data_IF_168643725629
#
_entry.id   IF_168643725629
#
_cell.length_a   1.000
_cell.length_b   1.000
_cell.length_c   1.000
_cell.angle_alpha   90.00
_cell.angle_beta   90.00
_cell.angle_gamma   90.00
#
_symmetry.space_group_name_H-M   'P 1'
#
loop_
_entity.id
_entity.type
_entity.pdbx_description
1 polymer ?
#
# COMPACT_ATOMS: atom_id res chain seq x y z
N UNK A 1 33.90 58.11 1.33
CA UNK A 1 32.31 57.82 1.50
C UNK A 1 32.10 56.54 1.50
N UNK A 2 32.43 55.44 2.33
CA UNK A 2 32.10 54.68 2.61
C UNK A 2 30.75 53.47 2.57
N UNK A 3 30.10 53.35 1.85
CA UNK A 3 28.48 52.65 2.16
C UNK A 3 28.64 51.48 3.02
N UNK A 4 28.85 51.51 4.05
CA UNK A 4 28.44 50.17 5.05
C UNK A 4 27.20 49.35 4.29
N UNK A 5 27.29 48.29 3.88
CA UNK A 5 26.70 47.36 3.57
C UNK A 5 25.66 46.49 5.25
N UNK A 6 25.24 46.42 5.95
CA UNK A 6 24.16 46.50 6.91
C UNK A 6 23.57 44.99 6.54
N UNK A 7 24.26 44.16 7.20
CA UNK A 7 23.45 42.61 7.22
C UNK A 7 22.60 42.64 7.61
N UNK A 8 21.51 42.51 6.83
CA UNK A 8 20.31 41.89 7.48
C UNK A 8 20.23 40.49 7.55
N UNK A 9 20.74 40.33 8.97
CA UNK A 9 20.66 39.05 9.62
C UNK A 9 18.84 38.55 9.56
N UNK A 10 18.52 38.23 8.10
CA UNK A 10 17.05 37.80 8.09
C UNK A 10 17.34 36.43 9.03
N UNK A 11 16.40 36.35 10.46
CA UNK A 11 16.06 35.71 10.66
C UNK A 11 15.29 34.35 10.65
N UNK A 12 16.36 33.53 9.73
CA UNK A 12 16.08 31.86 9.31
C UNK A 12 15.94 31.15 10.53
N UNK A 13 14.57 31.44 10.82
CA UNK A 13 13.91 30.70 11.92
C UNK A 13 13.91 29.28 11.25
N UNK A 14 14.91 28.14 12.14
CA UNK A 14 15.85 27.78 11.10
C UNK A 14 14.82 26.33 11.67
N UNK A 15 14.22 26.08 10.22
CA UNK A 15 12.89 25.15 10.21
C UNK A 15 13.51 23.80 9.86
N UNK A 16 15.09 23.75 9.73
CA UNK A 16 15.53 22.59 10.09
C UNK A 16 15.36 21.39 11.39
N UNK A 17 14.76 22.48 12.89
CA UNK A 17 14.88 21.93 13.83
C UNK A 17 13.01 21.21 14.10
N UNK A 18 12.08 21.38 12.91
CA UNK A 18 11.46 20.25 12.74
C UNK A 18 11.89 18.57 13.15
N UNK A 19 11.61 18.53 14.13
CA UNK A 19 12.37 16.86 14.66
C UNK A 19 11.90 16.02 13.50
N UNK A 20 12.73 15.44 12.97
CA UNK A 20 12.41 14.41 11.89
C UNK A 20 11.86 13.32 13.38
N UNK A 21 11.01 13.29 13.52
CA UNK A 21 10.03 11.92 13.94
C UNK A 21 10.37 10.84 13.53
N UNK A 22 10.51 9.81 14.54
CA UNK A 22 11.43 8.92 14.08
C UNK A 22 10.53 7.96 13.53
N UNK A 23 11.08 7.52 12.29
CA UNK A 23 9.64 6.31 11.42
C UNK A 23 9.57 5.30 12.46
N UNK A 24 10.07 4.67 13.70
CA UNK A 24 9.91 3.75 14.59
C UNK A 24 8.59 4.40 15.28
N UNK A 25 8.37 5.51 15.56
CA UNK A 25 7.29 6.39 16.22
C UNK A 25 5.88 6.46 15.33
N UNK A 26 5.92 6.38 14.39
CA UNK A 26 4.62 5.96 13.73
C UNK A 26 4.44 4.75 13.45
N UNK A 27 5.26 3.67 13.24
CA UNK A 27 4.96 2.47 13.13
C UNK A 27 4.71 2.29 14.71
N UNK A 28 5.20 2.29 15.82
CA UNK A 28 4.28 1.90 16.96
C UNK A 28 3.26 2.50 16.97
N UNK A 29 3.06 3.75 16.81
CA UNK A 29 1.61 4.35 16.89
C UNK A 29 0.83 3.37 16.00
N UNK A 30 0.77 3.18 14.87
CA UNK A 30 -0.43 2.14 13.96
C UNK A 30 -0.52 0.96 14.75
N UNK A 31 0.62 0.08 15.11
CA UNK A 31 0.23 -0.79 16.09
C UNK A 31 -0.68 -0.77 16.98
N UNK A 32 -0.61 0.66 18.06
CA UNK A 32 -0.96 0.76 18.89
C UNK A 32 -2.83 1.07 18.42
N UNK A 33 -3.07 2.26 17.72
CA UNK A 33 -4.23 2.12 17.21
C UNK A 33 -5.14 0.80 16.63
N UNK A 34 -4.05 -0.22 15.88
CA UNK A 34 -4.55 -1.44 15.46
C UNK A 34 -5.20 -2.33 16.84
N UNK A 35 -4.03 -2.55 17.93
CA UNK A 35 -4.44 -2.99 19.07
C UNK A 35 -5.85 -2.23 19.94
N UNK A 36 -5.98 -1.10 19.55
CA UNK A 36 -7.17 -0.34 20.53
C UNK A 36 -8.03 -1.12 19.60
N UNK A 37 -8.17 -0.96 18.06
CA UNK A 37 -9.14 -1.26 16.99
C UNK A 37 -9.60 -3.03 17.04
N UNK A 38 -8.84 -3.73 17.61
CA UNK A 38 -9.12 -4.92 18.01
C UNK A 38 -9.41 -4.61 19.12
N UNK A 39 -9.35 -4.51 20.32
CA UNK A 39 -10.08 -4.25 21.56
C UNK A 39 -11.37 -3.36 21.61
N UNK A 40 -11.77 -2.89 20.51
CA UNK A 40 -13.08 -2.34 20.41
C UNK A 40 -14.06 -3.70 19.88
N UNK A 41 -13.71 -4.37 19.53
CA UNK A 41 -14.51 -5.76 19.27
C UNK A 41 -14.45 -6.69 20.68
N UNK A 42 -13.81 -6.08 21.69
CA UNK A 42 -14.14 -7.53 23.29
C UNK A 42 -15.73 -7.12 23.95
N UNK A 43 -16.30 -8.28 23.32
CA UNK A 43 -17.63 -8.11 23.99
C UNK A 43 -18.82 -8.14 22.97
N UNK A 44 -18.14 -8.13 21.95
CA UNK A 44 -19.34 -8.29 20.49
C UNK A 44 -19.28 -10.41 20.48
N UNK A 45 -20.73 -10.75 20.73
CA UNK A 45 -20.41 -11.68 19.99
C UNK A 45 -19.95 -12.44 19.31
N UNK A 46 -18.42 -12.75 18.43
CA UNK A 46 -18.63 -13.18 17.77
C UNK A 46 -18.63 -14.75 16.93
N UNK A 47 -20.01 -14.98 16.87
CA UNK A 47 -20.82 -15.68 16.08
C UNK A 47 -20.76 -15.77 14.78
N UNK A 48 -19.89 -16.77 14.20
CA UNK A 48 -19.53 -16.84 12.59
C UNK A 48 -20.62 -16.10 12.04
N UNK A 49 -21.32 -15.33 11.26
CA UNK A 49 -21.68 -15.11 10.20
C UNK A 49 -22.02 -16.30 9.35
N UNK A 50 -23.34 -17.08 9.14
CA UNK A 50 -23.49 -17.65 8.50
C UNK A 50 -23.52 -17.31 6.92
N UNK A 51 -21.93 -18.45 6.49
CA UNK A 51 -21.32 -18.11 5.04
C UNK A 51 -22.31 -18.43 3.95
N UNK A 52 -22.55 -18.31 3.14
CA UNK A 52 -23.27 -18.44 2.00
C UNK A 52 -22.38 -19.35 0.81
N UNK A 53 -22.47 -19.32 0.01
CA UNK A 53 -22.10 -20.32 -1.27
C UNK A 53 -21.85 -18.93 -2.24
N UNK A 54 -20.87 -19.09 -2.88
CA UNK A 54 -20.42 -18.18 -3.98
C UNK A 54 -20.77 -18.29 -5.61
N UNK A 55 -22.13 -17.92 -6.30
CA UNK A 55 -22.76 -18.11 -7.40
C UNK A 55 -21.78 -19.15 -8.60
N UNK A 56 -20.80 -18.37 -8.52
CA UNK A 56 -19.84 -19.39 -9.64
C UNK A 56 -19.04 -20.20 -9.17
N UNK A 57 -18.74 -20.70 -7.99
CA UNK A 57 -17.65 -21.99 -7.76
C UNK A 57 -18.42 -22.36 -6.33
N UNK A 58 -19.33 -22.18 -5.92
CA UNK A 58 -20.35 -22.53 -4.65
C UNK A 58 -19.30 -22.54 -3.18
N UNK A 59 -18.02 -21.80 -3.38
CA UNK A 59 -17.11 -21.29 -2.39
C UNK A 59 -18.17 -20.83 -0.89
N UNK A 60 -17.63 -21.23 -0.52
CA UNK A 60 -17.66 -20.38 1.13
C UNK A 60 -17.33 -18.63 1.48
N UNK A 61 -17.98 -18.00 1.13
CA UNK A 61 -17.67 -16.65 1.24
C UNK A 61 -18.33 -16.53 3.13
N UNK A 62 -17.65 -15.23 3.27
CA UNK A 62 -17.47 -14.63 4.66
C UNK A 62 -18.58 -13.93 4.52
N UNK A 63 -19.66 -13.40 3.94
CA UNK A 63 -20.44 -12.94 4.33
C UNK A 63 -21.79 -13.67 3.81
N UNK A 64 -23.12 -13.29 4.26
CA UNK A 64 -24.18 -14.22 4.40
C UNK A 64 -25.05 -13.49 3.51
N UNK A 65 -26.15 -14.16 2.53
CA UNK A 65 -26.79 -13.17 2.01
C UNK A 65 -27.29 -11.86 2.15
N UNK A 66 -27.10 -11.11 1.14
CA UNK A 66 -27.00 -9.53 1.39
C UNK A 66 -28.58 -9.46 0.67
N UNK A 67 -29.55 -9.39 1.53
CA UNK A 67 -30.82 -8.66 1.28
C UNK A 67 -30.72 -7.76 0.11
N UNK A 68 -31.19 -7.38 -0.97
CA UNK A 68 -31.24 -6.63 -2.18
C UNK A 68 -29.82 -6.33 -2.67
N UNK A 69 -29.17 -7.26 -2.58
CA UNK A 69 -28.03 -7.55 -3.16
C UNK A 69 -28.08 -7.69 -4.85
N UNK A 70 -27.69 -6.98 -5.71
CA UNK A 70 -28.01 -7.04 -7.25
C UNK A 70 -26.81 -7.62 -7.52
N UNK A 71 -26.48 -8.87 -7.98
CA UNK A 71 -25.19 -9.41 -8.65
C UNK A 71 -24.79 -9.21 -9.45
N UNK A 72 -25.48 -8.68 -10.50
CA UNK A 72 -24.73 -8.21 -11.68
C UNK A 72 -24.32 -7.23 -12.04
N UNK A 73 -25.15 -6.30 -11.01
CA UNK A 73 -24.51 -4.74 -11.24
C UNK A 73 -23.30 -5.22 -10.84
N UNK A 74 -22.98 -5.77 -9.47
CA UNK A 74 -21.73 -6.47 -8.88
C UNK A 74 -20.75 -6.72 -9.93
N UNK A 75 -21.35 -7.84 -10.57
CA UNK A 75 -20.46 -8.57 -11.43
C UNK A 75 -19.94 -7.35 -13.05
N UNK A 76 -20.78 -6.87 -13.38
CA UNK A 76 -20.86 -5.43 -14.15
C UNK A 76 -19.53 -4.48 -13.40
N UNK A 77 -19.78 -4.37 -12.36
CA UNK A 77 -18.31 -3.22 -12.22
C UNK A 77 -17.33 -4.31 -11.86
N UNK A 78 -17.09 -4.97 -11.69
CA UNK A 78 -16.08 -5.92 -11.25
C UNK A 78 -15.60 -6.01 -12.70
N UNK A 79 -16.13 -6.57 -13.52
CA UNK A 79 -15.62 -7.06 -14.97
C UNK A 79 -14.67 -5.76 -15.40
N UNK A 80 -15.59 -4.57 -15.55
CA UNK A 80 -15.14 -3.57 -16.38
C UNK A 80 -13.96 -2.55 -15.04
N UNK A 81 -13.66 -3.11 -14.28
CA UNK A 81 -12.46 -2.78 -13.30
C UNK A 81 -11.19 -3.76 -13.79
N UNK A 82 -11.73 -5.01 -14.07
CA UNK A 82 -10.55 -5.92 -13.96
C UNK A 82 -10.15 -5.53 -15.67
N UNK A 83 -10.83 -5.16 -16.42
CA UNK A 83 -10.89 -4.67 -18.03
C UNK A 83 -9.23 -3.22 -17.74
N UNK A 84 -9.75 -2.44 -17.22
CA UNK A 84 -9.08 -1.26 -16.83
C UNK A 84 -7.58 -1.87 -15.86
N UNK A 85 -7.52 -2.82 -15.31
CA UNK A 85 -6.48 -2.91 -13.92
C UNK A 85 -5.73 -4.23 -15.51
N UNK A 86 -6.30 -4.84 -16.47
CA UNK A 86 -5.19 -5.71 -17.05
C UNK A 86 -4.39 -4.66 -18.09
N UNK A 87 -4.98 -3.57 -18.70
CA UNK A 87 -4.37 -2.28 -19.12
C UNK A 87 -3.21 -1.79 -18.45
N UNK A 88 -3.86 -1.30 -17.34
CA UNK A 88 -3.16 -0.41 -16.10
C UNK A 88 -2.07 -1.39 -16.13
N UNK A 89 -2.34 -2.54 -15.65
CA UNK A 89 -0.84 -3.55 -15.47
C UNK A 89 -0.03 -4.00 -16.19
N UNK A 90 -0.42 -3.80 -17.58
CA UNK A 90 0.56 -3.64 -18.52
C UNK A 90 1.25 -2.75 -18.85
N UNK A 91 0.80 -1.59 -18.98
CA UNK A 91 1.31 -0.25 -19.09
C UNK A 91 2.06 -0.16 -18.12
N UNK A 92 1.98 -0.20 -16.70
CA UNK A 92 2.73 0.08 -15.73
C UNK A 92 4.19 -0.80 -15.71
N UNK A 93 3.79 -2.27 -15.98
CA UNK A 93 4.66 -3.17 -16.46
C UNK A 93 5.82 -2.47 -17.15
N UNK A 94 5.35 -2.37 -18.24
CA UNK A 94 5.90 -2.10 -19.55
C UNK A 94 6.90 -1.25 -18.97
N UNK A 95 6.42 0.42 -18.66
CA UNK A 95 6.90 1.69 -18.84
C UNK A 95 7.65 1.47 -16.95
N UNK A 96 7.99 0.26 -16.11
CA UNK A 96 8.64 0.43 -14.78
C UNK A 96 9.46 -0.18 -15.29
N UNK A 97 9.40 -1.43 -15.71
CA UNK A 97 10.87 -2.02 -16.70
C UNK A 97 11.73 -1.49 -17.53
N UNK A 98 11.35 -0.58 -18.14
CA UNK A 98 11.83 -0.07 -19.24
C UNK A 98 11.93 1.60 -19.20
N UNK A 99 12.54 2.12 -18.19
CA UNK A 99 12.27 3.27 -17.65
C UNK A 99 13.47 4.31 -18.57
N UNK A 100 13.47 5.47 -18.70
CA UNK A 100 13.92 6.12 -19.65
C UNK A 100 15.39 6.85 -19.28
N UNK A 101 16.11 6.21 -20.08
CA UNK A 101 18.08 6.13 -19.95
C UNK A 101 18.56 7.75 -19.48
N UNK A 102 17.82 8.60 -20.08
CA UNK A 102 17.78 10.19 -20.17
C UNK A 102 17.89 10.48 -18.50
N UNK A 103 18.39 11.04 -18.07
CA UNK A 103 18.12 11.87 -16.33
C UNK A 103 17.39 12.67 -16.13
N UNK A 104 17.45 13.46 -17.12
CA UNK A 104 16.44 14.82 -17.18
C UNK A 104 14.70 14.14 -17.67
N UNK A 105 14.30 13.05 -17.56
CA UNK A 105 13.11 12.15 -17.87
C UNK A 105 13.22 11.09 -16.87
N UNK A 106 14.14 11.12 -15.68
CA UNK A 106 13.64 10.19 -14.44
C UNK A 106 12.80 11.27 -12.88
N UNK A 107 11.86 11.26 -12.99
CA UNK A 107 11.13 11.83 -11.71
C UNK A 107 11.85 11.05 -10.67
N UNK A 108 12.33 11.78 -9.24
CA UNK A 108 12.81 12.03 -8.38
C UNK A 108 12.23 12.62 -7.14
N UNK A 109 12.80 11.62 -5.91
CA UNK A 109 11.95 12.55 -4.82
C UNK A 109 13.00 13.16 -3.82
N UNK A 110 12.75 14.56 -3.71
CA UNK A 110 13.48 15.39 -3.20
C UNK A 110 13.07 16.15 -1.87
N UNK A 111 14.21 15.89 -0.54
CA UNK A 111 13.83 16.40 0.18
C UNK A 111 14.36 17.65 0.63
N UNK A 112 13.60 18.27 1.30
CA UNK A 112 14.01 20.03 1.99
C UNK A 112 15.59 20.66 1.95
N UNK A 113 15.62 20.98 1.33
CA UNK A 113 17.32 21.64 0.42
C UNK A 113 18.11 20.15 -0.43
N UNK A 114 17.76 19.36 -0.46
CA UNK A 114 18.60 18.48 -1.19
C UNK A 114 18.65 19.15 -3.00
N UNK A 115 19.61 19.11 -3.19
CA UNK A 115 20.12 19.57 -4.54
C UNK A 115 19.79 17.98 -5.61
N UNK A 116 20.07 18.05 -6.73
CA UNK A 116 19.92 17.11 -8.15
C UNK A 116 21.18 15.95 -7.63
N UNK A 117 22.05 16.19 -6.80
CA UNK A 117 23.09 15.27 -6.64
C UNK A 117 22.75 14.22 -5.57
N UNK A 118 21.47 14.77 -4.32
CA UNK A 118 21.25 14.30 -3.09
C UNK A 118 19.81 13.41 -3.02
N UNK A 119 19.28 13.52 -4.49
CA UNK A 119 17.95 13.29 -4.73
C UNK A 119 17.50 11.81 -5.04
N UNK A 120 16.67 11.25 -4.62
CA UNK A 120 16.67 9.22 -5.42
C UNK A 120 15.51 9.37 -6.80
N UNK A 121 16.31 8.87 -7.34
CA UNK A 121 15.06 8.50 -8.44
C UNK A 121 13.78 7.36 -7.99
N UNK A 122 12.55 7.92 -8.58
CA UNK A 122 11.31 7.18 -8.32
C UNK A 122 11.04 5.79 -9.07
N UNK A 123 12.16 5.04 -9.71
CA UNK A 123 12.60 4.01 -10.33
C UNK A 123 11.80 3.00 -9.46
N UNK A 124 12.06 2.99 -8.58
CA UNK A 124 12.04 1.35 -7.62
C UNK A 124 10.39 1.79 -7.20
N UNK A 125 10.19 3.30 -6.63
CA UNK A 125 8.73 3.78 -6.16
C UNK A 125 7.69 3.15 -7.28
N UNK A 126 8.32 3.51 -8.61
CA UNK A 126 7.34 3.28 -9.69
C UNK A 126 6.92 1.39 -9.64
N UNK A 127 8.22 1.16 -9.58
CA UNK A 127 8.23 -0.47 -9.69
C UNK A 127 7.27 -1.03 -8.44
N UNK A 128 7.36 -0.11 -7.53
CA UNK A 128 6.42 -1.15 -5.90
C UNK A 128 5.11 -0.72 -6.57
N UNK A 129 4.76 0.09 -6.78
CA UNK A 129 3.77 0.73 -8.02
C UNK A 129 2.66 0.00 -8.78
N UNK A 130 3.81 -0.69 -9.51
CA UNK A 130 3.20 -1.18 -11.10
C UNK A 130 2.90 -2.77 -10.33
N UNK A 131 4.18 -3.03 -9.17
CA UNK A 131 3.23 -4.86 -8.33
C UNK A 131 2.25 -4.30 -7.84
N UNK A 132 1.72 -3.40 -6.93
CA UNK A 132 0.41 -3.08 -6.63
C UNK A 132 -1.04 -3.38 -7.20
N UNK A 133 -0.71 -2.19 -8.61
CA UNK A 133 -1.72 -2.68 -9.80
C UNK A 133 -1.88 -4.05 -9.67
N UNK A 134 -0.71 -4.90 -10.23
CA UNK A 134 -0.70 -6.02 -10.65
C UNK A 134 -0.94 -7.12 -9.22
N UNK A 135 -1.40 -6.67 -8.38
CA UNK A 135 -1.87 -7.35 -7.26
C UNK A 135 -3.26 -7.32 -6.90
N UNK A 136 -3.64 -6.04 -7.06
CA UNK A 136 -5.12 -5.18 -7.10
C UNK A 136 -5.80 -6.23 -8.42
N UNK A 137 -4.80 -6.37 -9.36
CA UNK A 137 -5.76 -6.84 -10.84
C UNK A 137 -5.63 -8.25 -10.02
N UNK A 138 -5.25 -9.19 -8.95
CA UNK A 138 -5.33 -10.87 -8.83
C UNK A 138 -6.26 -10.33 -7.88
N UNK A 139 -6.01 -9.75 -7.29
CA UNK A 139 -7.66 -9.66 -5.96
C UNK A 139 -8.33 -9.08 -6.37
N UNK A 140 -8.97 -8.77 -7.80
CA UNK A 140 -10.25 -8.23 -8.36
C UNK A 140 -10.57 -9.96 -8.94
N UNK A 141 -9.48 -10.64 -9.80
CA UNK A 141 -9.59 -11.65 -9.93
C UNK A 141 -10.37 -12.63 -9.04
N UNK A 142 -10.05 -12.88 -8.16
CA UNK A 142 -9.95 -13.84 -6.85
C UNK A 142 -11.39 -13.22 -6.23
N UNK A 143 -11.53 -12.08 -6.67
CA UNK A 143 -13.27 -11.74 -5.75
C UNK A 143 -13.86 -12.56 -7.04
N UNK A 144 -13.90 -11.72 -8.44
CA UNK A 144 -14.63 -12.19 -9.10
C UNK A 144 -15.15 -13.69 -9.46
N UNK A 145 -14.19 -14.25 -9.46
CA UNK A 145 -14.19 -15.88 -9.20
C UNK A 145 -14.54 -16.89 -8.38
N UNK A 146 -13.96 -16.53 -7.01
CA UNK A 146 -13.72 -17.07 -5.87
C UNK A 146 -14.85 -16.42 -4.71
N UNK A 147 -15.17 -15.08 -4.81
CA UNK A 147 -15.68 -14.51 -3.88
C UNK A 147 -15.02 -13.88 -2.69
N UNK A 148 -15.49 -12.68 -2.39
CA UNK A 148 -14.79 -12.68 -0.87
C UNK A 148 -15.06 -13.67 0.00
N UNK A 149 -13.77 -14.52 0.68
CA UNK A 149 -13.09 -15.67 1.37
C UNK A 149 -11.87 -15.72 1.46
N UNK A 150 -11.83 -16.97 1.90
CA UNK A 150 -10.30 -17.70 2.23
C UNK A 150 -9.38 -17.29 0.60
N UNK A 151 -9.58 -17.67 -0.25
CA UNK A 151 -8.96 -17.72 -1.15
C UNK A 151 -8.72 -16.27 -1.64
N UNK A 152 -9.61 -15.50 -1.97
CA UNK A 152 -9.77 -13.99 -1.55
C UNK A 152 -8.46 -13.10 -0.72
N UNK A 153 -8.95 -13.93 0.43
CA UNK A 153 -7.91 -12.70 1.43
C UNK A 153 -6.56 -13.24 1.59
N UNK A 154 -5.97 -14.79 1.08
CA UNK A 154 -4.52 -14.89 0.70
C UNK A 154 -3.94 -13.94 -0.54
N UNK A 155 -4.61 -13.61 -1.95
CA UNK A 155 -4.21 -12.72 -2.43
C UNK A 155 -4.40 -11.09 -1.73
N UNK A 156 -5.24 -10.90 -0.74
CA UNK A 156 -5.86 -9.48 -0.25
C UNK A 156 -4.73 -9.27 0.52
N UNK A 157 -4.12 -10.08 1.30
CA UNK A 157 -2.76 -9.76 2.01
C UNK A 157 -1.67 -9.32 1.31
N UNK A 158 -1.35 -10.00 0.25
CA UNK A 158 -0.45 -9.72 -1.19
C UNK A 158 -0.22 -8.27 -1.46
N UNK A 159 -1.63 -7.50 -1.50
CA UNK A 159 -2.03 -6.86 -2.11
C UNK A 159 -2.00 -5.81 -0.98
N UNK A 160 -2.49 -5.52 0.15
CA UNK A 160 -1.90 -5.23 1.53
C UNK A 160 -0.41 -4.60 1.54
N UNK A 161 -0.04 -5.91 1.20
CA UNK A 161 1.66 -5.52 1.96
C UNK A 161 2.40 -4.90 0.66
N UNK A 162 1.60 -4.52 -0.61
CA UNK A 162 2.39 -4.15 -1.39
C UNK A 162 2.08 -2.44 -1.31
N UNK A 163 0.98 -2.24 -0.84
CA UNK A 163 0.30 -0.97 -0.26
C UNK A 163 1.04 -0.34 0.54
N UNK A 164 1.18 -1.04 1.61
CA UNK A 164 2.48 -1.03 2.85
C UNK A 164 3.56 -0.66 2.25
N UNK A 165 4.46 -1.67 1.39
CA UNK A 165 5.68 -1.28 0.61
C UNK A 165 5.72 0.09 0.17
N UNK A 166 4.76 0.50 -0.43
CA UNK A 166 4.53 2.05 -1.29
C UNK A 166 4.37 2.97 -0.44
N UNK A 167 3.94 2.90 0.69
CA UNK A 167 4.15 3.90 2.28
C UNK A 167 5.21 4.05 2.19
N UNK A 168 5.94 2.53 2.87
CA UNK A 168 7.61 2.61 3.45
C UNK A 168 8.52 3.33 2.95
N UNK A 169 8.24 2.64 0.95
CA UNK A 169 9.16 4.06 0.36
C UNK A 169 9.20 5.05 -0.06
N UNK A 170 7.93 5.85 0.71
CA UNK A 170 7.80 7.56 0.12
C UNK A 170 7.79 7.84 1.89
N UNK A 171 7.40 7.34 2.82
CA UNK A 171 8.11 7.75 3.94
C UNK A 171 9.57 7.69 4.63
N UNK A 172 10.42 6.93 3.58
CA UNK A 172 11.50 7.02 3.60
C UNK A 172 12.31 7.80 2.47
N UNK A 173 11.21 8.83 1.91
CA UNK A 173 11.63 9.54 0.66
C UNK A 173 12.59 8.80 -0.60
N UNK A 174 11.95 7.19 -0.47
CA UNK A 174 12.78 6.48 -1.52
C UNK A 174 13.89 6.18 -1.09
N UNK A 175 14.56 6.46 -0.26
CA UNK A 175 15.58 5.71 0.91
C UNK A 175 15.92 4.62 1.56
N UNK A 176 15.10 3.81 0.51
CA UNK A 176 14.77 1.97 1.80
C UNK A 176 15.93 1.29 1.08
N UNK A 177 16.40 0.77 2.46
CA UNK A 177 17.51 -0.42 2.84
C UNK A 177 16.37 -1.65 2.27
N UNK A 178 16.02 -2.44 1.36
CA UNK A 178 15.51 -3.64 0.90
C UNK A 178 16.05 -4.67 2.00
N UNK A 179 16.99 -5.15 2.53
CA UNK A 179 17.74 -6.01 3.73
C UNK A 179 17.13 -5.78 5.14
N UNK A 180 16.85 -4.78 5.01
CA UNK A 180 16.53 -4.68 6.56
C UNK A 180 15.24 -4.79 7.00
N UNK A 181 14.05 -4.20 5.78
CA UNK A 181 12.84 -4.18 6.12
C UNK A 181 12.19 -5.38 5.31
N UNK A 182 12.92 -6.49 4.64
CA UNK A 182 12.35 -7.95 4.13
C UNK A 182 11.80 -8.65 4.95
N UNK A 183 12.58 -8.95 6.25
CA UNK A 183 12.08 -9.62 8.04
C UNK A 183 11.29 -9.36 8.38
N UNK A 184 10.75 -8.07 8.23
CA UNK A 184 9.43 -7.01 8.91
C UNK A 184 8.12 -7.57 8.08
N UNK A 185 8.61 -7.26 6.72
CA UNK A 185 6.86 -7.33 5.68
C UNK A 185 7.08 -8.80 5.86
N UNK A 186 7.80 -9.63 5.54
CA UNK A 186 7.66 -10.84 5.04
C UNK A 186 7.67 -11.93 5.97
N UNK A 187 8.49 -11.80 6.93
CA UNK A 187 8.11 -12.61 8.31
C UNK A 187 7.06 -12.46 9.52
N UNK A 188 6.53 -10.51 9.93
CA UNK A 188 6.10 -10.38 11.06
C UNK A 188 4.10 -10.35 9.87
N UNK A 189 4.76 -9.03 9.05
CA UNK A 189 3.29 -9.05 8.30
C UNK A 189 2.80 -10.36 7.80
N UNK A 190 3.67 -10.63 6.17
CA UNK A 190 2.84 -11.48 5.85
C UNK A 190 2.20 -12.85 6.45
N UNK A 191 3.43 -13.68 7.63
CA UNK A 191 3.14 -14.36 7.79
C UNK A 191 2.14 -14.41 8.87
N UNK A 192 1.95 -13.17 9.65
CA UNK A 192 1.08 -13.08 10.61
C UNK A 192 -0.20 -12.99 10.33
N UNK A 193 -0.86 -12.19 9.36
CA UNK A 193 -2.35 -11.82 8.66
C UNK A 193 -2.32 -13.16 7.86
N UNK A 194 -1.32 -13.56 7.43
CA UNK A 194 -1.97 -15.23 6.70
C UNK A 194 -2.42 -16.24 7.65
N UNK A 195 -1.54 -16.33 8.75
CA UNK A 195 -2.07 -17.46 9.88
C UNK A 195 -3.24 -17.06 10.23
N UNK A 196 -3.30 -15.83 10.52
CA UNK A 196 -4.63 -15.08 10.77
C UNK A 196 -5.90 -15.18 9.69
N UNK A 197 -5.65 -15.16 8.97
CA UNK A 197 -6.80 -15.39 7.90
C UNK A 197 -7.21 -16.75 7.36
N UNK A 198 -6.31 -17.94 7.97
CA UNK A 198 -6.22 -19.12 7.54
C UNK A 198 -7.12 -20.11 8.99
N UNK A 199 -6.68 -19.55 10.18
CA UNK A 199 -7.15 -20.04 11.30
C UNK A 199 -8.42 -19.47 11.79
N UNK A 200 -8.93 -18.36 11.43
CA UNK A 200 -9.97 -17.65 11.54
C UNK A 200 -10.83 -17.95 10.24
#
# INVERSE_FOLDING_TARGET
MVVRKNSLRSNKIDIKKMTKLNPYFFVFLSLLVLVLVLRSFSGFDLSIPEQAPYRFTGYLMWFPELKGYDGNKFDTALLFNQVVLIFSSYFAIKWTYNPPTKRSLITRFYSAGDSVAMSVPTTDFNRAIAIYIVMTLLAGLTIFFAGVGKIWATVGVLHNASEFLILLILGSGGKFNLPVFWPIIAIFYISFITITCILL
#
